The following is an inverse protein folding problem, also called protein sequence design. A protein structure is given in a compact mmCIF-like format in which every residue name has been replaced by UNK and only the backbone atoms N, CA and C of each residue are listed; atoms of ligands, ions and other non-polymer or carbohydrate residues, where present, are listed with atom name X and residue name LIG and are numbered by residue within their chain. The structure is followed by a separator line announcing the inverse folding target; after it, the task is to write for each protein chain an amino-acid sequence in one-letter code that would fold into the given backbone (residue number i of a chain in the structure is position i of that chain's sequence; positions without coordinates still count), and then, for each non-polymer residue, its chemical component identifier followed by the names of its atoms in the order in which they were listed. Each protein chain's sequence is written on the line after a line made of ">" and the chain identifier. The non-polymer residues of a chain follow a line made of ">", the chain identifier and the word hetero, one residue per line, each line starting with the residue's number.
data_IF_302583296379
#
_entry.id   IF_302583296379
#
_cell.length_a   1.000
_cell.length_b   1.000
_cell.length_c   1.000
_cell.angle_alpha   90.00
_cell.angle_beta   90.00
_cell.angle_gamma   90.00
#
_symmetry.space_group_name_H-M   'P 1'
#
loop_
_entity.id
_entity.type
_entity.pdbx_description
1 polymer ?
#
# COMPACT_ATOMS: atom_id res chain seq x y z
N UNK A 1 6.87 -12.92 22.08
CA UNK A 1 6.35 -13.69 23.12
C UNK A 1 4.79 -14.55 22.89
N UNK A 2 3.80 -13.70 22.54
CA UNK A 2 2.39 -14.09 22.56
C UNK A 2 1.98 -15.00 21.32
N UNK A 3 2.29 -14.47 20.05
CA UNK A 3 2.34 -16.04 18.78
C UNK A 3 2.84 -17.13 19.25
N UNK A 4 4.15 -17.62 19.72
CA UNK A 4 4.92 -18.80 19.96
C UNK A 4 3.85 -19.51 20.68
N UNK A 5 3.84 -19.10 21.94
CA UNK A 5 2.85 -19.33 23.39
C UNK A 5 1.64 -19.74 22.61
N UNK A 6 0.70 -19.01 21.50
CA UNK A 6 -0.54 -19.63 20.81
C UNK A 6 0.01 -20.31 20.05
N UNK A 7 0.97 -20.47 19.15
CA UNK A 7 1.30 -21.78 18.25
C UNK A 7 1.61 -23.06 18.47
N UNK A 8 2.26 -22.78 20.62
CA UNK A 8 2.25 -24.40 21.03
C UNK A 8 0.92 -24.52 21.28
N UNK A 9 0.24 -24.10 22.02
CA UNK A 9 -1.10 -24.38 22.39
C UNK A 9 -2.04 -25.07 21.05
N UNK A 10 -1.87 -24.41 20.01
CA UNK A 10 -2.40 -24.72 18.92
C UNK A 10 -1.90 -26.07 17.74
N UNK A 11 -0.60 -26.28 18.24
CA UNK A 11 0.09 -27.37 17.72
C UNK A 11 1.04 -26.95 16.39
N UNK A 12 0.57 -25.86 16.08
CA UNK A 12 1.06 -25.22 14.97
C UNK A 12 2.74 -24.86 14.81
N UNK A 13 3.13 -25.38 13.65
CA UNK A 13 4.65 -24.40 13.75
C UNK A 13 4.21 -23.07 12.09
N UNK A 14 4.49 -22.19 13.78
CA UNK A 14 4.32 -21.07 13.48
C UNK A 14 4.96 -20.29 11.81
N UNK A 15 6.05 -20.98 11.58
CA UNK A 15 6.74 -19.93 10.31
C UNK A 15 5.98 -21.04 9.44
N UNK A 16 5.90 -22.07 9.18
CA UNK A 16 5.01 -22.82 8.28
C UNK A 16 3.68 -22.30 8.40
N UNK A 17 2.85 -22.11 9.09
CA UNK A 17 1.63 -21.66 9.16
C UNK A 17 1.88 -20.10 8.86
N UNK A 18 2.50 -19.16 9.20
CA UNK A 18 2.67 -17.60 8.70
C UNK A 18 2.71 -18.01 7.00
N UNK A 19 3.48 -18.58 5.97
CA UNK A 19 3.84 -18.97 5.26
C UNK A 19 2.47 -19.33 4.06
N UNK A 20 2.28 -20.48 4.65
CA UNK A 20 0.12 -20.49 4.35
C UNK A 20 -0.71 -19.82 4.76
N UNK A 21 -0.94 -18.84 5.57
CA UNK A 21 -1.46 -18.14 6.11
C UNK A 21 -1.45 -16.67 5.13
N UNK A 22 -0.53 -16.73 4.86
CA UNK A 22 -0.08 -15.11 3.79
C UNK A 22 0.11 -15.70 2.81
N UNK A 23 0.40 -17.02 2.28
CA UNK A 23 -0.24 -17.66 0.83
C UNK A 23 -1.46 -17.75 0.46
N UNK A 24 -2.71 -17.65 1.58
CA UNK A 24 -4.12 -17.87 1.30
C UNK A 24 -4.69 -16.48 1.61
N UNK A 25 -3.89 -15.63 1.89
CA UNK A 25 -4.11 -14.35 1.91
C UNK A 25 -4.52 -13.39 0.29
N UNK A 26 -3.08 -13.83 -0.38
CA UNK A 26 -2.82 -13.52 -1.30
C UNK A 26 -3.17 -14.64 -2.63
N UNK A 27 -4.25 -14.68 -2.15
CA UNK A 27 -5.29 -15.60 -3.43
C UNK A 27 -6.02 -14.69 -4.22
N UNK A 28 -5.49 -13.66 -4.74
CA UNK A 28 -6.13 -12.75 -5.60
C UNK A 28 -6.64 -13.09 -7.36
N UNK A 29 -6.38 -14.46 -7.58
CA UNK A 29 -6.39 -15.02 -8.78
C UNK A 29 -7.27 -14.61 -9.17
N UNK A 30 -8.59 -14.77 -8.80
CA UNK A 30 -10.09 -15.06 -9.35
C UNK A 30 -11.14 -13.74 -8.60
N UNK A 31 -10.07 -12.12 -7.89
CA UNK A 31 -10.74 -11.46 -7.99
C UNK A 31 -11.11 -10.08 -9.01
N UNK A 32 -12.12 -9.61 -9.04
CA UNK A 32 -11.72 -8.77 -9.73
C UNK A 32 -10.82 -7.41 -9.11
N UNK A 33 -10.59 -6.08 -9.91
CA UNK A 33 -9.69 -4.97 -9.75
C UNK A 33 -10.09 -4.54 -8.57
N UNK A 34 -11.46 -4.15 -8.40
CA UNK A 34 -12.40 -3.46 -7.78
C UNK A 34 -12.30 -4.53 -6.13
N UNK A 35 -12.63 -5.55 -6.33
CA UNK A 35 -12.67 -6.17 -5.01
C UNK A 35 -11.24 -6.51 -4.31
N UNK A 36 -10.21 -6.35 -5.06
CA UNK A 36 -8.72 -6.25 -5.03
C UNK A 36 -8.78 -5.54 -4.09
N UNK A 37 -8.88 -4.00 -4.94
CA UNK A 37 -8.88 -2.19 -4.46
C UNK A 37 -9.21 -2.25 -3.10
N UNK A 38 -10.47 -2.59 -2.79
CA UNK A 38 -11.12 -2.04 -1.87
C UNK A 38 -10.86 -2.95 -0.39
N UNK A 39 -10.35 -4.21 -0.97
CA UNK A 39 -10.35 -4.99 0.27
C UNK A 39 -9.89 -4.63 1.48
N UNK A 40 -8.44 -3.79 1.68
CA UNK A 40 -7.97 -2.72 2.53
C UNK A 40 -7.78 -1.88 2.42
N UNK A 41 -8.98 -0.95 1.97
CA UNK A 41 -9.35 0.55 1.70
C UNK A 41 -9.83 1.78 2.67
N UNK A 42 -9.23 2.79 2.63
CA UNK A 42 -9.40 3.87 3.55
C UNK A 42 -9.59 4.76 3.34
N UNK A 43 -10.74 6.07 3.72
CA UNK A 43 -10.29 7.11 3.10
C UNK A 43 -10.04 8.02 4.69
N UNK A 44 -9.17 9.30 4.37
CA UNK A 44 -8.68 10.09 5.50
C UNK A 44 -8.61 11.56 4.67
N UNK A 45 -8.96 12.66 5.79
CA UNK A 45 -8.75 13.97 5.18
C UNK A 45 -7.28 14.59 5.72
N UNK A 46 -6.39 14.98 4.72
CA UNK A 46 -5.44 15.49 5.24
C UNK A 46 -4.62 16.76 4.79
N UNK A 47 -5.32 17.61 5.52
CA UNK A 47 -5.36 19.41 4.84
C UNK A 47 -7.10 19.48 4.68
N UNK A 48 -7.22 20.30 3.51
CA UNK A 48 -8.34 20.25 2.74
C UNK A 48 -8.42 19.22 1.91
N UNK A 49 -7.87 18.07 1.48
CA UNK A 49 -7.95 17.01 0.20
C UNK A 49 -8.26 16.24 1.09
N UNK A 50 -9.32 15.45 -0.27
CA UNK A 50 -9.37 13.88 0.60
C UNK A 50 -9.01 12.99 -0.12
N UNK A 51 -7.97 11.92 0.75
CA UNK A 51 -7.62 11.00 0.20
C UNK A 51 -7.87 10.02 0.14
N UNK A 52 -7.69 8.57 -0.62
CA UNK A 52 -7.85 7.16 -0.48
C UNK A 52 -6.50 6.61 -0.53
N UNK A 53 -6.15 5.40 0.80
CA UNK A 53 -5.31 4.90 0.96
C UNK A 53 -5.45 3.25 0.54
N UNK A 54 -5.55 2.23 -0.29
CA UNK A 54 -5.34 0.46 -0.39
C UNK A 54 -4.25 0.06 0.07
N UNK A 55 -4.58 -1.39 0.61
CA UNK A 55 -3.39 -1.87 0.68
C UNK A 55 -3.37 -3.34 0.51
N UNK A 56 -2.79 -3.67 0.10
CA UNK A 56 -1.93 -4.80 0.04
C UNK A 56 -0.65 -5.75 0.62
N UNK A 57 -0.89 -6.55 0.90
CA UNK A 57 0.62 -6.94 1.64
C UNK A 57 0.36 -8.97 1.27
N UNK A 58 1.75 -8.70 0.54
CA UNK A 58 2.06 -10.36 0.16
C UNK A 58 3.71 -10.99 0.41
N UNK A 59 4.00 -12.08 0.53
CA UNK A 59 4.91 -12.17 0.60
C UNK A 59 6.02 -12.57 -0.75
N UNK A 60 5.47 -12.38 -1.76
CA UNK A 60 5.85 -12.93 -3.15
C UNK A 60 5.59 -11.57 -4.05
N UNK A 61 7.12 -11.06 -4.62
CA UNK A 61 7.40 -10.15 -5.24
C UNK A 61 6.50 -9.99 -6.33
N UNK A 62 6.06 -11.45 -7.52
CA UNK A 62 5.85 -11.66 -8.79
C UNK A 62 4.47 -11.13 -8.80
N UNK A 63 3.79 -11.61 -7.61
CA UNK A 63 2.34 -11.39 -7.47
C UNK A 63 1.90 -9.88 -7.26
N UNK A 64 3.01 -8.94 -6.84
CA UNK A 64 3.11 -7.76 -6.41
C UNK A 64 2.95 -7.00 -7.74
N UNK A 65 4.53 -7.06 -8.29
CA UNK A 65 4.10 -7.01 -9.86
C UNK A 65 3.18 -7.17 -10.56
N UNK A 66 2.45 -7.83 -10.19
CA UNK A 66 1.26 -8.05 -11.40
C UNK A 66 0.02 -6.99 -10.84
N UNK A 67 0.00 -7.16 -9.57
CA UNK A 67 -0.90 -6.28 -9.27
C UNK A 67 -0.58 -4.51 -8.96
N UNK A 68 0.35 -4.71 -9.45
CA UNK A 68 0.85 -3.25 -9.74
C UNK A 68 0.06 -2.50 -10.85
N UNK A 69 0.48 -3.42 -12.17
CA UNK A 69 -0.39 -3.05 -13.60
C UNK A 69 -1.89 -2.93 -13.03
N UNK A 70 -2.20 -3.86 -12.68
CA UNK A 70 -3.72 -3.91 -12.06
C UNK A 70 -3.99 -2.27 -11.11
N UNK A 71 -3.54 -2.01 -10.43
CA UNK A 71 -4.31 -1.46 -9.49
C UNK A 71 -3.60 0.66 -10.25
N UNK A 72 -2.59 0.05 -10.90
CA UNK A 72 -1.86 1.21 -11.37
C UNK A 72 -3.51 1.66 -12.62
N UNK A 73 -4.10 0.93 -13.68
CA UNK A 73 -5.56 1.04 -14.48
C UNK A 73 -6.59 1.29 -13.53
N UNK A 74 -6.40 0.91 -12.11
CA UNK A 74 -8.18 1.33 -11.47
C UNK A 74 -8.04 2.30 -10.73
N UNK A 75 -6.53 2.63 -10.29
CA UNK A 75 -6.51 4.09 -9.72
C UNK A 75 -7.55 5.19 -9.82
N UNK A 76 -7.88 6.06 -11.73
CA UNK A 76 -8.70 6.24 -12.09
C UNK A 76 -9.73 6.89 -11.23
N UNK A 77 -10.72 5.39 -12.04
CA UNK A 77 -11.96 4.68 -11.24
C UNK A 77 -11.86 4.85 -9.63
N UNK A 78 -11.45 4.45 -8.91
CA UNK A 78 -11.01 4.81 -7.46
C UNK A 78 -11.11 5.98 -7.20
N UNK A 79 -10.58 7.49 -7.96
CA UNK A 79 -10.29 8.35 -7.39
C UNK A 79 -12.17 9.35 -7.47
N UNK A 80 -12.25 8.75 -8.74
CA UNK A 80 -13.57 9.64 -9.04
C UNK A 80 -14.80 9.00 -8.64
N UNK A 81 -14.56 7.58 -8.40
CA UNK A 81 -16.02 7.17 -7.57
C UNK A 81 -16.35 7.14 -6.06
N UNK A 82 -14.93 7.90 -5.30
CA UNK A 82 -15.02 8.08 -4.11
C UNK A 82 -14.64 9.28 -4.24
N UNK A 83 -14.98 10.26 -5.19
CA UNK A 83 -14.59 12.08 -5.19
C UNK A 83 -13.58 12.05 -4.17
N UNK A 84 -12.68 11.90 -4.41
CA UNK A 84 -10.92 12.20 -3.88
C UNK A 84 -10.09 12.79 -4.73
N UNK A 85 -9.46 13.41 -3.71
CA UNK A 85 -8.30 14.78 -4.44
C UNK A 85 -7.08 13.74 -4.74
N UNK A 86 -6.51 12.80 -4.12
CA UNK A 86 -5.43 11.82 -4.00
C UNK A 86 -6.12 10.21 -4.14
N UNK A 87 -5.50 9.00 -4.68
CA UNK A 87 -5.45 8.08 -4.28
C UNK A 87 -3.81 7.42 -4.53
N UNK A 88 -3.81 6.32 -2.71
CA UNK A 88 -2.86 5.84 -2.95
C UNK A 88 -2.43 4.40 -2.61
N UNK A 89 -1.70 3.40 -2.89
CA UNK A 89 -2.03 1.83 -3.20
C UNK A 89 -0.50 1.43 -2.87
N UNK A 90 -1.26 0.91 -1.71
CA UNK A 90 0.22 0.47 -1.13
C UNK A 90 0.52 -0.55 -1.47
N UNK A 91 1.76 -1.42 -2.31
CA UNK A 91 2.09 -2.91 -2.44
C UNK A 91 3.29 -3.19 -1.55
N UNK A 92 2.54 -3.92 -0.48
CA UNK A 92 3.55 -4.23 0.81
C UNK A 92 4.20 -5.74 0.65
N UNK A 93 5.51 -6.01 0.23
CA UNK A 93 6.30 -7.19 0.89
C UNK A 93 7.02 -6.90 2.26
N UNK A 94 6.28 -8.05 2.94
CA UNK A 94 6.32 -7.75 4.63
C UNK A 94 7.56 -8.63 4.45
N UNK A 95 8.10 -9.18 3.87
CA UNK A 95 9.79 -10.16 4.01
C UNK A 95 10.64 -9.26 3.89
N UNK A 96 10.63 -8.45 2.67
CA UNK A 96 11.59 -7.17 3.05
C UNK A 96 11.37 -6.34 3.30
N UNK A 97 10.27 -5.98 4.12
CA UNK A 97 9.43 -4.66 5.07
C UNK A 97 9.66 -3.29 4.46
N UNK A 98 9.24 -3.39 2.84
CA UNK A 98 8.98 -2.44 2.06
C UNK A 98 7.89 -2.18 1.46
N UNK A 99 7.23 -0.67 1.01
CA UNK A 99 6.41 -0.81 -0.16
C UNK A 99 6.41 -0.07 -0.89
N UNK A 100 5.85 -0.70 -2.60
CA UNK A 100 6.11 0.53 -3.48
C UNK A 100 4.14 0.95 -3.03
N UNK A 101 5.01 2.45 -3.58
CA UNK A 101 3.33 3.17 -3.11
C UNK A 101 3.20 3.72 -4.66
N UNK A 102 2.39 3.23 -5.42
CA UNK A 102 0.62 3.59 -6.42
C UNK A 102 0.44 5.23 -5.87
N UNK A 103 0.77 6.48 -6.64
CA UNK A 103 0.03 7.42 -6.14
C UNK A 103 -0.75 8.03 -7.53
N UNK A 104 -1.79 8.28 -7.31
CA UNK A 104 -2.92 8.78 -8.21
C UNK A 104 -3.15 10.29 -7.93
N UNK A 105 -3.26 11.29 -8.52
CA UNK A 105 -4.33 12.51 -8.45
C UNK A 105 -2.98 13.22 -8.37
N UNK A 106 -3.62 14.80 -8.88
CA UNK A 106 -2.87 15.95 -8.53
C UNK A 106 -2.24 15.91 -7.73
N UNK A 107 -0.63 16.76 -7.38
CA UNK A 107 0.21 16.38 -6.35
C UNK A 107 0.15 15.48 -5.63
N UNK A 108 -0.05 13.97 -6.21
CA UNK A 108 -0.23 12.75 -5.22
C UNK A 108 1.40 12.70 -4.73
N UNK A 109 2.38 12.14 -5.80
CA UNK A 109 4.00 12.18 -6.24
C UNK A 109 4.26 13.43 -5.76
N UNK A 110 4.16 14.20 -5.61
CA UNK A 110 5.01 15.47 -5.05
C UNK A 110 4.54 15.31 -3.39
N UNK A 111 3.53 15.41 -2.72
CA UNK A 111 3.36 15.09 -1.60
C UNK A 111 4.02 13.64 -0.80
N UNK A 112 3.89 12.72 -1.89
CA UNK A 112 4.46 11.46 -1.30
C UNK A 112 5.86 11.49 -0.80
N UNK A 113 6.58 12.01 -2.44
CA UNK A 113 7.75 12.23 -2.01
C UNK A 113 8.12 13.27 -1.17
N UNK A 114 7.94 14.41 -0.92
CA UNK A 114 7.78 15.32 0.60
C UNK A 114 7.72 14.63 1.30
N UNK A 115 7.07 13.84 2.12
CA UNK A 115 6.89 12.94 2.98
C UNK A 115 7.43 12.31 3.69
N UNK A 116 8.21 11.38 2.75
CA UNK A 116 9.06 10.81 2.77
C UNK A 116 10.45 11.09 2.25
N UNK A 117 11.37 12.30 2.35
CA UNK A 117 12.14 12.81 1.86
C UNK A 117 12.89 12.31 0.86
N UNK A 118 12.26 12.05 0.01
CA UNK A 118 12.81 11.74 -1.36
C UNK A 118 13.09 13.05 -2.47
N UNK A 119 13.85 12.45 -3.48
CA UNK A 119 13.88 14.03 -4.58
C UNK A 119 12.66 14.10 -5.15
N UNK A 120 12.10 15.25 -5.25
CA UNK A 120 10.81 15.53 -6.46
C UNK A 120 11.28 14.91 -7.95
N UNK A 121 12.45 15.91 -8.32
CA UNK A 121 12.51 15.71 -9.68
C UNK A 121 12.73 14.82 -9.83
N UNK A 122 13.29 13.57 -9.52
CA UNK A 122 13.50 12.30 -9.50
C UNK A 122 12.46 10.97 -9.77
N UNK A 123 11.54 11.68 -8.28
CA UNK A 123 9.97 11.19 -8.53
C UNK A 123 8.99 11.51 -9.36
N UNK A 124 9.09 12.94 -10.02
CA UNK A 124 8.54 13.53 -11.14
C UNK A 124 9.02 12.92 -12.45
N UNK A 125 10.20 12.75 -12.52
CA UNK A 125 10.90 12.01 -14.08
C UNK A 125 10.44 10.37 -14.06
N UNK A 126 10.09 10.00 -13.19
CA UNK A 126 9.69 8.31 -12.78
C UNK A 126 8.49 8.25 -14.33
N UNK A 127 8.61 6.95 -15.08
CA UNK A 127 7.54 6.83 -16.36
C UNK A 127 6.14 6.26 -15.34
N UNK A 128 6.49 5.86 -14.07
CA UNK A 128 5.24 5.69 -13.55
C UNK A 128 5.04 6.09 -12.17
N UNK A 129 3.73 5.91 -11.68
CA UNK A 129 3.64 7.36 -10.40
C UNK A 129 3.61 6.31 -8.96
N UNK A 130 5.11 5.79 -9.16
CA UNK A 130 5.24 4.67 -7.94
C UNK A 130 6.66 4.96 -7.25
N UNK A 131 6.59 5.32 -6.00
CA UNK A 131 7.49 5.52 -5.42
C UNK A 131 7.86 4.16 -4.55
N UNK A 132 9.37 3.71 -3.90
CA UNK A 132 9.73 2.80 -3.72
C UNK A 132 10.06 3.06 -2.01
N UNK A 133 9.65 2.62 -1.30
CA UNK A 133 9.61 3.24 0.32
C UNK A 133 10.07 2.17 1.64
N UNK A 134 11.03 1.95 1.35
CA UNK A 134 11.81 0.75 2.60
C UNK A 134 11.96 0.69 3.68
N UNK A 135 10.99 -0.17 4.67
CA UNK A 135 10.81 -0.11 6.07
C UNK A 135 9.53 0.80 6.24
N UNK A 136 8.80 0.77 5.10
CA UNK A 136 7.04 1.43 5.11
C UNK A 136 6.43 0.31 5.14
N UNK A 137 5.56 -0.36 5.96
CA UNK A 137 4.47 -1.65 6.01
C UNK A 137 3.31 -1.64 6.61
N UNK A 138 3.20 0.04 7.30
CA UNK A 138 2.00 0.18 8.29
C UNK A 138 1.77 1.69 7.77
N UNK A 139 0.41 1.29 6.74
CA UNK A 139 -0.45 2.47 6.77
C UNK A 139 -0.81 3.26 7.79
N UNK A 140 -0.99 3.01 9.28
CA UNK A 140 -1.75 3.81 9.83
C UNK A 140 -0.76 4.50 10.90
N UNK A 141 0.53 3.79 10.83
CA UNK A 141 1.77 4.13 11.83
C UNK A 141 2.91 5.07 10.89
N UNK A 142 3.00 4.67 9.37
CA UNK A 142 3.89 4.86 8.83
C UNK A 142 3.13 5.90 7.59
N UNK A 143 2.52 5.92 7.22
CA UNK A 143 1.93 5.99 6.07
C UNK A 143 1.21 7.78 6.11
N UNK A 144 -0.25 7.38 7.16
CA UNK A 144 -0.79 8.31 6.83
C UNK A 144 0.01 9.64 8.23
N UNK A 145 0.83 9.34 8.50
CA UNK A 145 1.23 10.61 9.49
C UNK A 145 2.36 11.30 9.07
N UNK A 146 2.63 11.03 7.88
CA UNK A 146 4.18 11.69 7.10
C UNK A 146 3.55 12.19 6.32
N UNK A 147 2.26 11.89 5.41
CA UNK A 147 1.38 12.32 4.41
C UNK A 147 1.07 13.86 5.09
N UNK A 148 0.52 13.19 6.38
CA UNK A 148 -0.53 14.71 6.98
C UNK A 148 0.55 15.91 7.34
N UNK A 149 1.94 15.47 7.93
CA UNK A 149 2.71 16.04 7.76
C UNK A 149 3.20 17.38 7.33
N UNK A 150 3.62 16.49 5.93
CA UNK A 150 4.13 16.81 4.38
C UNK A 150 3.08 18.12 3.89
N UNK A 151 1.67 17.73 3.92
CA UNK A 151 0.56 18.73 3.89
C UNK A 151 0.91 20.24 4.68
N UNK A 152 1.08 20.11 5.83
CA UNK A 152 0.79 21.31 6.72
C UNK A 152 2.41 22.45 6.85
N UNK A 153 3.55 21.60 6.08
CA UNK A 153 4.74 22.40 5.95
C UNK A 153 4.85 23.15 4.47
#
# INVERSE_FOLDING_TARGET
>A
MAARSLAAIAGLDIEKYAMEMFGAGSNLKDKSDEEIFYQDFKKFSVGKALIGVGQITSLNDIELDTLKEKMLGYMEKAKESNSLDMVFFMLTNILKESTDLICYGQGAVQLAAKAFHLDMEEAAEKPEPVLSLPGVVSRKKQLIPELMLAEQD
#
